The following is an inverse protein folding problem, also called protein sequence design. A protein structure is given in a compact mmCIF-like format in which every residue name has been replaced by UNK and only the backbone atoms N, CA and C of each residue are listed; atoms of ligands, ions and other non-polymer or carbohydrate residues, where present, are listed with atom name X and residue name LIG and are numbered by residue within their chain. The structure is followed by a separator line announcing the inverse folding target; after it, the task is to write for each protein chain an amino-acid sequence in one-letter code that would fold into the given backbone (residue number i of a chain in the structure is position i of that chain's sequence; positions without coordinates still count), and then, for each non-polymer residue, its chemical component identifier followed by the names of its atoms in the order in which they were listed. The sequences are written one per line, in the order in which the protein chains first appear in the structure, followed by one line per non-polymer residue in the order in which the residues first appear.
data_IF_667316916746
#
_entry.id   IF_667316916746
#
_cell.length_a   1.000
_cell.length_b   1.000
_cell.length_c   1.000
_cell.angle_alpha   90.00
_cell.angle_beta   90.00
_cell.angle_gamma   90.00
#
_symmetry.space_group_name_H-M   'P 1'
#
loop_
_entity.id
_entity.type
_entity.pdbx_description
1 polymer ?
#
# COMPACT_ATOMS: atom_id res chain seq x y z
N UNK A 1 -10.40 7.97 19.82
CA UNK A 1 -11.05 8.43 18.74
C UNK A 1 -11.33 7.77 17.68
N UNK A 2 -12.23 7.08 17.40
CA UNK A 2 -12.08 5.73 16.25
C UNK A 2 -12.49 6.86 15.23
N UNK A 3 -12.27 7.08 14.32
CA UNK A 3 -11.86 7.36 12.87
C UNK A 3 -12.38 6.65 11.95
N UNK A 4 -14.02 6.54 12.32
CA UNK A 4 -14.83 5.26 10.85
C UNK A 4 -14.73 5.75 9.62
N UNK A 5 -13.90 5.95 9.04
CA UNK A 5 -13.53 6.20 7.40
C UNK A 5 -14.69 5.67 6.75
N UNK A 6 -16.00 6.19 6.64
CA UNK A 6 -17.31 5.88 5.84
C UNK A 6 -16.22 5.97 4.59
N UNK A 7 -16.31 4.69 3.84
CA UNK A 7 -16.00 4.52 2.13
C UNK A 7 -17.64 4.96 1.54
N UNK A 8 -17.13 5.77 0.56
CA UNK A 8 -18.44 4.86 -0.29
C UNK A 8 -18.27 4.25 -1.06
N UNK A 9 -19.53 4.12 -1.74
CA UNK A 9 -19.57 2.86 -2.87
C UNK A 9 -18.50 2.58 -3.53
N UNK A 10 -18.05 3.47 -4.17
CA UNK A 10 -16.76 3.81 -5.08
C UNK A 10 -15.60 2.87 -4.57
N UNK A 11 -15.25 3.22 -3.62
CA UNK A 11 -13.84 2.96 -2.65
C UNK A 11 -14.38 1.34 -2.30
N UNK A 12 -15.77 1.21 -1.73
CA UNK A 12 -15.97 -0.39 -1.84
C UNK A 12 -15.98 -1.56 -2.74
N UNK A 13 -16.30 -0.60 -4.11
CA UNK A 13 -16.48 -1.51 -5.10
C UNK A 13 -14.89 -1.85 -5.53
N UNK A 14 -14.19 -0.43 -5.73
CA UNK A 14 -12.34 -0.50 -5.68
C UNK A 14 -11.72 -2.00 -5.20
N UNK A 15 -12.42 -2.01 -3.64
CA UNK A 15 -11.68 -2.75 -2.78
C UNK A 15 -11.92 -4.06 -3.08
N UNK A 16 -13.24 -4.29 -2.96
CA UNK A 16 -13.66 -6.26 -3.47
C UNK A 16 -12.73 -6.64 -4.85
N UNK A 17 -12.56 -5.39 -6.19
CA UNK A 17 -12.01 -5.34 -7.46
C UNK A 17 -10.33 -5.83 -6.68
N UNK A 18 -9.84 -4.96 -5.83
CA UNK A 18 -7.99 -5.03 -5.90
C UNK A 18 -8.01 -6.26 -4.47
N UNK A 19 -8.84 -7.10 -3.64
CA UNK A 19 -9.49 -7.78 -2.91
C UNK A 19 -9.29 -9.20 -4.08
N UNK A 20 -10.15 -9.46 -5.30
CA UNK A 20 -10.20 -10.45 -5.97
C UNK A 20 -8.97 -10.41 -6.78
N UNK A 21 -8.62 -9.92 -7.54
CA UNK A 21 -6.95 -9.60 -8.25
C UNK A 21 -5.77 -9.85 -7.41
N UNK A 22 -5.76 -9.55 -6.20
CA UNK A 22 -5.01 -10.16 -4.97
C UNK A 22 -5.12 -12.10 -5.02
N UNK A 23 -6.42 -12.12 -4.88
CA UNK A 23 -6.64 -13.20 -4.97
C UNK A 23 -6.20 -15.03 -5.81
N UNK A 24 -6.14 -13.65 -6.78
CA UNK A 24 -5.98 -14.61 -8.35
C UNK A 24 -4.58 -14.83 -8.17
N UNK A 25 -3.72 -13.49 -7.89
CA UNK A 25 -2.13 -13.59 -8.08
C UNK A 25 -1.61 -14.67 -6.33
N UNK A 26 -2.69 -15.23 -5.67
CA UNK A 26 -2.54 -16.46 -5.17
C UNK A 26 -1.76 -15.32 -3.49
N UNK A 27 -2.89 -13.83 -3.31
CA UNK A 27 -2.56 -13.83 -2.18
C UNK A 27 -3.72 -14.51 -1.40
N UNK A 28 -3.66 -14.40 0.46
CA UNK A 28 -4.93 -14.51 0.93
C UNK A 28 -5.08 -13.03 1.42
N UNK A 29 -6.46 -12.72 1.28
CA UNK A 29 -6.80 -11.36 1.99
C UNK A 29 -7.58 -11.37 2.64
N UNK A 30 -7.63 -10.13 3.67
CA UNK A 30 -8.75 -9.86 4.64
C UNK A 30 -9.05 -8.36 4.22
N UNK A 31 -10.22 -8.58 4.08
CA UNK A 31 -10.76 -7.16 4.37
C UNK A 31 -10.97 -6.72 5.61
N UNK A 32 -10.55 -5.53 5.84
CA UNK A 32 -11.71 -4.41 6.91
C UNK A 32 -10.52 -5.62 8.69
N UNK A 33 -9.26 -5.73 8.43
CA UNK A 33 -8.69 -6.29 9.09
C UNK A 33 -9.05 -6.08 10.58
N UNK A 34 -9.04 -6.50 11.64
CA UNK A 34 -8.98 -6.66 13.25
C UNK A 34 -7.59 -6.13 13.60
N UNK A 35 -7.27 -5.41 14.43
CA UNK A 35 -6.16 -5.24 15.13
C UNK A 35 -5.26 -6.42 15.36
N UNK A 36 -6.00 -7.27 15.91
CA UNK A 36 -5.19 -8.79 16.10
C UNK A 36 -4.97 -9.37 15.00
N UNK A 37 -5.07 -8.83 14.05
CA UNK A 37 -4.49 -9.17 12.81
C UNK A 37 -3.11 -8.78 12.17
N UNK A 38 -2.77 -7.56 12.36
CA UNK A 38 -1.68 -6.96 12.33
C UNK A 38 -0.71 -6.77 13.41
N UNK A 39 0.61 -7.04 12.90
CA UNK A 39 1.73 -6.60 13.75
C UNK A 39 1.61 -5.21 14.85
N UNK A 40 1.68 -5.60 15.91
CA UNK A 40 1.66 -4.31 17.03
C UNK A 40 2.00 -3.15 16.70
N UNK A 41 3.06 -2.78 15.75
CA UNK A 41 3.51 -1.66 15.20
C UNK A 41 2.57 -1.27 13.99
N UNK A 42 1.81 -2.20 13.42
CA UNK A 42 1.28 -1.26 12.61
C UNK A 42 -0.18 -1.44 13.08
N UNK A 43 -0.80 -1.39 13.80
CA UNK A 43 -1.82 -1.77 14.63
C UNK A 43 -2.85 0.17 13.89
N UNK A 44 -2.99 0.01 12.98
CA UNK A 44 -3.84 0.69 11.56
C UNK A 44 -5.09 0.32 11.40
N UNK A 45 -6.18 0.77 11.01
CA UNK A 45 -7.26 0.38 10.70
C UNK A 45 -7.05 -0.02 8.93
N UNK A 46 -6.61 -0.91 8.78
CA UNK A 46 -6.33 -0.43 7.04
C UNK A 46 -7.39 -1.27 6.20
N UNK A 47 -7.60 -0.76 5.34
CA UNK A 47 -8.59 -1.56 4.81
C UNK A 47 -8.60 -2.76 3.84
N UNK A 48 -7.80 -3.09 3.85
CA UNK A 48 -7.19 -4.34 3.08
C UNK A 48 -5.76 -4.66 3.64
N UNK A 49 -5.92 -6.24 3.88
CA UNK A 49 -4.52 -7.10 4.23
C UNK A 49 -4.04 -7.97 3.27
N UNK A 50 -2.99 -8.44 2.78
CA UNK A 50 -2.83 -9.33 1.98
C UNK A 50 -1.70 -10.27 2.18
N UNK A 51 -1.36 -11.31 2.86
CA UNK A 51 -0.84 -12.04 2.74
C UNK A 51 -0.04 -13.16 1.45
N UNK A 52 1.27 -13.30 1.28
CA UNK A 52 1.51 -14.63 0.14
C UNK A 52 2.86 -14.82 0.80
N UNK A 53 3.20 -16.14 1.39
CA UNK A 53 4.50 -16.64 2.19
C UNK A 53 4.84 -15.53 2.78
N UNK A 54 5.76 -15.25 3.27
CA UNK A 54 6.31 -13.87 3.73
C UNK A 54 6.08 -12.49 3.35
N UNK A 55 5.94 -12.53 2.45
CA UNK A 55 5.49 -10.70 1.92
C UNK A 55 4.25 -10.46 2.78
N UNK A 56 3.67 -9.39 3.21
CA UNK A 56 2.38 -8.64 3.77
C UNK A 56 2.61 -7.21 2.92
N UNK A 57 0.83 -7.48 2.87
CA UNK A 57 0.60 -6.09 2.30
C UNK A 57 -0.57 -5.61 2.94
N UNK A 58 -0.32 -4.18 3.65
CA UNK A 58 -1.44 -2.86 4.01
C UNK A 58 -1.83 -2.73 2.49
N UNK A 59 -3.18 -2.21 2.41
CA UNK A 59 -3.82 -1.32 1.56
C UNK A 59 -4.70 -0.58 2.14
N UNK A 60 -4.56 1.27 1.52
CA UNK A 60 -5.22 2.04 2.00
C UNK A 60 -5.85 3.09 0.78
N UNK A 61 -7.26 2.88 0.91
CA UNK A 61 -8.13 3.55 -0.02
C UNK A 61 -8.42 5.18 0.15
N UNK A 62 -7.96 6.02 -0.05
CA UNK A 62 -8.35 7.32 0.44
C UNK A 62 -9.08 8.03 -0.74
N UNK A 63 -9.87 8.54 -0.77
CA UNK A 63 -10.60 9.72 -1.29
C UNK A 63 -9.48 11.03 -1.68
N UNK A 64 -9.27 11.68 -2.69
CA UNK A 64 -8.36 12.74 -3.21
C UNK A 64 -8.73 13.80 -2.36
N UNK A 65 -10.00 14.09 -2.14
CA UNK A 65 -10.21 15.56 -1.24
C UNK A 65 -9.91 14.89 0.15
N UNK A 66 -10.14 14.05 0.54
CA UNK A 66 -9.41 13.32 2.03
C UNK A 66 -8.26 13.41 2.66
N UNK A 67 -7.45 13.69 1.44
CA UNK A 67 -6.15 13.92 1.58
C UNK A 67 -5.32 15.54 2.09
N UNK A 68 -6.20 15.69 2.37
CA UNK A 68 -5.78 17.25 2.90
C UNK A 68 -5.26 17.25 4.42
N UNK A 69 -4.97 18.52 4.87
CA UNK A 69 -4.02 18.78 6.02
C UNK A 69 -3.95 17.78 6.73
N UNK A 70 -4.83 16.77 7.22
CA UNK A 70 -4.82 15.99 8.54
C UNK A 70 -4.35 14.29 8.17
N UNK A 71 -5.18 14.39 6.56
CA UNK A 71 -4.68 13.04 5.95
C UNK A 71 -3.26 12.13 5.36
N UNK A 72 -2.81 13.53 5.28
CA UNK A 72 -1.36 13.66 5.08
C UNK A 72 -0.26 12.46 5.78
N UNK A 73 -0.52 13.64 7.30
CA UNK A 73 0.50 13.32 8.61
C UNK A 73 -0.05 11.69 9.00
N UNK A 74 -1.36 11.34 9.07
CA UNK A 74 -1.89 9.71 9.52
C UNK A 74 -1.29 8.81 8.31
N UNK A 75 -0.82 9.34 7.08
CA UNK A 75 -0.38 8.38 6.09
C UNK A 75 1.14 8.17 5.95
N UNK A 76 1.77 9.43 6.85
CA UNK A 76 2.85 9.46 7.14
C UNK A 76 3.58 8.23 8.12
N UNK A 77 2.46 8.32 9.38
CA UNK A 77 2.61 7.66 9.96
C UNK A 77 2.64 6.23 10.04
N UNK A 78 1.32 5.72 9.18
CA UNK A 78 1.35 4.82 8.79
C UNK A 78 2.50 3.82 7.72
N UNK A 79 2.81 4.35 6.80
CA UNK A 79 3.94 4.29 6.10
C UNK A 79 5.29 4.06 7.12
N UNK A 80 5.62 4.90 8.20
CA UNK A 80 6.68 4.85 8.72
C UNK A 80 6.34 3.56 9.76
N UNK A 81 5.19 3.19 10.24
CA UNK A 81 4.90 2.27 10.94
C UNK A 81 5.22 0.46 10.32
N UNK A 82 4.94 0.52 8.82
CA UNK A 82 4.85 -0.78 8.09
C UNK A 82 6.23 -0.55 7.70
N UNK A 83 7.13 0.29 7.34
CA UNK A 83 8.35 0.24 7.16
C UNK A 83 9.51 -0.22 7.95
N UNK A 84 9.01 -0.47 9.56
CA UNK A 84 9.82 -0.90 10.37
C UNK A 84 9.40 -2.21 10.37
N UNK A 85 8.02 -3.18 9.86
CA UNK A 85 7.86 -4.47 10.19
C UNK A 85 8.88 -5.26 8.75
N UNK A 86 9.40 -5.91 8.57
CA UNK A 86 9.76 -7.03 7.60
C UNK A 86 9.01 -7.55 6.46
N UNK A 87 9.15 -7.14 5.79
CA UNK A 87 8.09 -7.98 4.53
C UNK A 87 7.15 -7.70 4.76
N UNK A 88 6.94 -6.29 5.13
CA UNK A 88 5.51 -5.63 4.75
C UNK A 88 5.94 -4.39 4.43
N UNK A 89 4.32 -3.91 3.14
CA UNK A 89 4.39 -2.86 2.77
C UNK A 89 3.49 -2.21 2.98
N UNK A 90 2.90 -0.81 2.61
CA UNK A 90 1.78 0.09 2.18
C UNK A 90 1.46 0.43 0.97
N UNK A 91 0.52 -0.14 0.48
CA UNK A 91 0.11 0.17 -0.62
C UNK A 91 -1.00 1.28 -0.66
N UNK A 92 -1.09 2.37 -0.82
CA UNK A 92 -1.94 3.79 -0.69
C UNK A 92 -2.64 3.59 -2.34
N UNK A 93 -3.82 3.32 -2.64
CA UNK A 93 -4.66 3.86 -3.38
C UNK A 93 -5.80 5.40 -3.39
N UNK A 94 -5.63 5.94 -4.20
CA UNK A 94 -6.39 7.36 -4.19
C UNK A 94 -7.08 7.21 -5.37
N UNK A 95 -8.12 7.61 -4.81
CA UNK A 95 -9.64 7.59 -5.76
C UNK A 95 -10.10 9.30 -5.80
N UNK A 96 -10.79 9.51 -6.98
CA UNK A 96 -11.06 10.89 -6.99
C UNK A 96 -10.35 11.97 -7.89
N UNK A 97 -9.23 11.41 -8.23
CA UNK A 97 -8.41 11.77 -9.66
C UNK A 97 -8.39 11.40 -11.16
N UNK A 98 -8.61 12.27 -11.64
CA UNK A 98 -8.37 11.80 -13.65
C UNK A 98 -7.00 11.66 -13.39
N UNK A 99 -6.94 10.60 -14.08
CA UNK A 99 -5.35 10.23 -14.58
C UNK A 99 -4.10 9.60 -13.84
N UNK A 100 -3.90 8.43 -13.97
CA UNK A 100 -2.16 7.53 -14.24
C UNK A 100 -0.78 8.12 -13.43
N UNK A 101 -0.80 7.23 -12.28
CA UNK A 101 0.33 6.41 -12.84
C UNK A 101 -0.06 4.93 -11.85
N UNK A 102 -0.31 4.00 -12.71
CA UNK A 102 0.03 2.80 -12.63
C UNK A 102 1.58 2.44 -12.87
N UNK A 103 2.23 2.54 -11.48
CA UNK A 103 3.47 1.82 -11.60
C UNK A 103 3.50 0.79 -12.00
N UNK A 104 3.30 0.31 -12.90
CA UNK A 104 3.69 -1.16 -13.52
C UNK A 104 5.41 -1.85 -13.96
N UNK A 105 5.76 -1.09 -12.72
CA UNK A 105 7.45 -1.59 -13.31
C UNK A 105 7.86 -3.20 -12.28
N UNK A 106 8.11 -4.05 -13.28
CA UNK A 106 8.48 -5.08 -12.95
C UNK A 106 9.55 -4.77 -11.74
N UNK A 107 9.39 -5.41 -10.36
CA UNK A 107 11.03 -5.35 -9.36
C UNK A 107 11.79 -6.44 -10.08
N UNK A 108 12.41 -6.02 -10.88
CA UNK A 108 13.44 -6.67 -11.86
C UNK A 108 14.84 -5.92 -11.90
N UNK A 109 16.15 -6.55 -11.47
CA UNK A 109 17.14 -6.50 -11.19
C UNK A 109 17.66 -5.03 -11.62
N UNK A 110 18.78 -4.58 -10.67
CA UNK A 110 20.03 -3.91 -10.68
C UNK A 110 20.59 -3.02 -11.84
N UNK A 111 20.91 -1.88 -11.65
CA UNK A 111 21.59 -1.33 -12.09
C UNK A 111 22.87 -1.23 -11.58
N UNK A 112 24.08 -1.73 -12.10
CA UNK A 112 25.83 -1.56 -11.56
C UNK A 112 26.11 -0.69 -12.46
N UNK A 113 26.20 0.40 -12.03
CA UNK A 113 26.82 1.11 -12.34
C UNK A 113 28.58 1.32 -12.36
N UNK A 114 28.83 0.85 -14.12
CA UNK A 114 30.43 0.34 -14.25
C UNK A 114 30.82 1.88 -14.35
N UNK A 115 31.53 2.05 -13.36
CA UNK A 115 32.40 3.41 -14.08
C UNK A 115 33.31 3.55 -15.73
N UNK A 116 33.20 4.42 -15.91
CA UNK A 116 34.45 4.74 -17.12
C UNK A 116 35.84 4.52 -16.48
N UNK A 117 36.75 3.72 -17.16
CA UNK A 117 37.55 3.82 -17.23
C UNK A 117 38.67 4.62 -17.71
N UNK A 118 40.07 5.49 -17.82
CA UNK A 118 40.81 6.87 -17.96
C UNK A 118 41.22 6.76 -19.46
N UNK A 119 40.54 7.30 -20.36
CA UNK A 119 41.29 7.24 -22.12
C UNK A 119 42.55 7.48 -21.69
N UNK A 120 43.50 7.39 -21.69
CA UNK A 120 44.56 8.03 -22.44
C UNK A 120 44.90 8.08 -23.76
N UNK A 121 44.97 9.16 -24.55
CA UNK A 121 45.41 9.38 -25.99
C UNK A 121 46.55 10.41 -25.60
#
# INVERSE_FOLDING_TARGET
MSYRHHKGLTELRLLARLAQQLRQRGYEVIMQPQATALPPEANYPFDLVAAKGDRHLALEVRHRERLGLNGQEDLRAMAQAIAQVPDWRLDLVVTGGESSHRSDAPLGYRQTTGAPGPQRY
#
